data_IF_388601377554
#
_entry.id   IF_388601377554
#
_cell.length_a   1.000
_cell.length_b   1.000
_cell.length_c   1.000
_cell.angle_alpha   90.00
_cell.angle_beta   90.00
_cell.angle_gamma   90.00
#
_symmetry.space_group_name_H-M   'P 1'
#
loop_
_entity.id
_entity.type
_entity.pdbx_description
1 polymer ?
#
# COMPACT_ATOMS: atom_id res chain seq x y z
N UNK A 1 -12.23 15.75 -24.78
CA UNK A 1 -10.97 16.51 -25.91
C UNK A 1 -10.53 14.74 -26.71
N UNK A 2 -10.40 15.10 -28.29
CA UNK A 2 -9.89 14.07 -28.68
C UNK A 2 -8.27 14.26 -28.97
N UNK A 3 -7.68 12.89 -29.07
CA UNK A 3 -6.16 12.68 -29.16
C UNK A 3 -5.85 11.57 -30.21
N UNK A 4 -4.47 12.09 -30.51
CA UNK A 4 -4.05 11.02 -32.18
C UNK A 4 -3.14 9.98 -31.75
N UNK A 5 -3.25 9.96 -30.04
CA UNK A 5 -2.39 8.66 -29.53
C UNK A 5 -2.90 7.19 -29.77
N UNK A 6 -2.59 6.16 -30.38
CA UNK A 6 -3.05 4.82 -29.68
C UNK A 6 -3.19 4.18 -28.82
N UNK A 7 -4.31 3.83 -28.34
CA UNK A 7 -4.57 3.36 -26.95
C UNK A 7 -5.12 1.89 -26.64
N UNK A 8 -4.98 1.20 -25.85
CA UNK A 8 -4.75 0.06 -25.61
C UNK A 8 -4.95 -0.46 -24.50
N UNK A 9 -6.44 -0.93 -24.13
CA UNK A 9 -6.75 -1.49 -22.74
C UNK A 9 -5.71 -2.55 -22.24
N UNK A 10 -5.39 -3.03 -21.21
CA UNK A 10 -5.35 -4.26 -20.52
C UNK A 10 -5.78 -4.15 -19.27
N UNK A 11 -6.27 -5.62 -19.47
CA UNK A 11 -7.02 -5.63 -17.68
C UNK A 11 -6.09 -7.08 -17.49
N UNK A 12 -6.27 -7.30 -16.01
CA UNK A 12 -5.29 -8.89 -15.07
C UNK A 12 -6.40 -8.34 -14.19
N UNK A 13 -6.79 -9.94 -13.62
CA UNK A 13 -7.70 -10.18 -12.99
C UNK A 13 -7.40 -9.70 -11.35
N UNK A 14 -8.31 -9.44 -10.75
CA UNK A 14 -8.29 -8.52 -9.57
C UNK A 14 -7.64 -9.42 -8.57
N UNK A 15 -7.01 -8.88 -7.43
CA UNK A 15 -6.84 -9.35 -6.50
C UNK A 15 -5.12 -9.76 -6.21
N UNK A 16 -4.60 -9.77 -4.71
CA UNK A 16 -3.01 -9.67 -4.38
C UNK A 16 -2.26 -11.15 -4.88
N UNK A 17 -3.04 -12.17 -4.91
CA UNK A 17 -3.02 -13.66 -6.15
C UNK A 17 -2.86 -13.17 -7.24
N UNK A 18 -2.86 -12.09 -8.05
CA UNK A 18 -2.40 -12.41 -9.52
C UNK A 18 -0.94 -11.25 -9.31
N UNK A 19 -0.29 -10.59 -8.31
CA UNK A 19 1.01 -9.87 -7.84
C UNK A 19 1.77 -10.77 -8.45
N UNK A 20 2.48 -11.56 -9.65
CA UNK A 20 2.90 -12.43 -9.68
C UNK A 20 3.67 -12.38 -10.80
N UNK A 21 4.96 -13.15 -10.93
CA UNK A 21 5.84 -12.85 -12.17
C UNK A 21 5.10 -13.48 -13.76
N UNK A 22 4.02 -14.48 -13.24
CA UNK A 22 3.33 -14.86 -14.48
C UNK A 22 2.89 -14.17 -14.73
N UNK A 23 1.65 -13.17 -14.15
CA UNK A 23 0.96 -11.93 -14.41
C UNK A 23 1.88 -10.97 -15.10
N UNK A 24 3.24 -10.54 -14.58
CA UNK A 24 3.96 -10.19 -15.23
C UNK A 24 4.62 -10.79 -16.82
N UNK A 25 4.92 -11.43 -17.18
CA UNK A 25 4.87 -12.18 -18.56
C UNK A 25 3.63 -12.32 -19.47
N UNK A 26 2.45 -12.28 -18.81
CA UNK A 26 1.88 -11.97 -19.46
C UNK A 26 1.23 -10.52 -20.36
N UNK A 27 1.36 -9.56 -18.95
CA UNK A 27 1.71 -8.04 -20.08
C UNK A 27 2.82 -7.90 -20.71
N UNK A 28 3.80 -8.35 -20.67
CA UNK A 28 5.23 -8.63 -21.36
C UNK A 28 4.67 -8.75 -22.80
N UNK A 29 4.27 -9.90 -22.82
CA UNK A 29 3.87 -10.40 -23.72
C UNK A 29 2.85 -9.76 -24.71
N UNK A 30 1.68 -9.49 -24.35
CA UNK A 30 0.23 -8.17 -25.03
C UNK A 30 1.39 -7.40 -25.31
N UNK A 31 1.97 -6.61 -24.65
CA UNK A 31 2.73 -5.03 -24.83
C UNK A 31 3.67 -5.63 -25.64
N UNK A 32 4.28 -6.70 -26.42
CA UNK A 32 4.75 -6.89 -27.77
C UNK A 32 4.02 -7.54 -28.19
N UNK A 33 3.12 -8.13 -28.52
CA UNK A 33 1.84 -8.40 -29.31
C UNK A 33 1.12 -6.95 -29.65
N UNK A 34 1.38 -5.82 -29.10
CA UNK A 34 0.43 -4.86 -29.35
C UNK A 34 1.97 -3.59 -30.05
N UNK A 35 3.06 -4.13 -30.20
CA UNK A 35 4.02 -3.52 -31.06
C UNK A 35 4.52 -2.61 -29.90
N UNK A 36 4.49 -2.14 -28.76
CA UNK A 36 5.42 -0.98 -27.62
C UNK A 36 6.13 -1.34 -27.82
N UNK A 37 6.44 -0.03 -27.94
CA UNK A 37 8.26 0.41 -28.13
C UNK A 37 8.90 1.56 -27.16
N UNK A 38 10.02 1.81 -26.70
CA UNK A 38 11.04 2.69 -26.06
C UNK A 38 10.08 3.83 -25.74
N UNK A 39 9.40 4.60 -26.12
CA UNK A 39 8.71 5.37 -26.34
C UNK A 39 6.97 5.40 -25.90
N UNK A 40 6.83 3.77 -25.78
CA UNK A 40 5.51 4.03 -25.23
C UNK A 40 5.05 4.37 -23.86
N UNK A 41 4.15 4.53 -23.28
CA UNK A 41 3.74 5.13 -21.51
C UNK A 41 2.39 4.43 -21.33
N UNK A 42 3.24 3.56 -20.45
CA UNK A 42 2.05 2.76 -19.53
C UNK A 42 1.71 3.45 -18.44
N UNK A 43 -0.34 2.89 -18.94
CA UNK A 43 -0.54 4.07 -17.50
C UNK A 43 -1.17 3.32 -16.50
N UNK A 44 -0.75 3.12 -15.52
CA UNK A 44 -1.50 1.81 -14.11
C UNK A 44 -2.63 2.11 -13.62
N UNK A 45 -3.62 1.85 -14.13
CA UNK A 45 -5.01 2.16 -13.24
C UNK A 45 -5.33 1.83 -12.64
N UNK A 46 -5.23 1.20 -10.88
CA UNK A 46 -6.00 0.72 -10.29
C UNK A 46 -5.18 1.09 -8.54
N UNK A 47 -5.58 -0.03 -7.85
CA UNK A 47 -4.95 0.09 -6.26
C UNK A 47 -3.85 -0.62 -6.50
N UNK A 48 -3.33 -0.99 -4.92
CA UNK A 48 -1.90 -1.17 -5.21
C UNK A 48 -0.65 -2.50 -5.74
N UNK A 49 -1.55 -3.26 -5.76
CA UNK A 49 -1.67 -4.61 -6.80
C UNK A 49 -0.96 -3.73 -8.12
N UNK A 50 -2.32 -3.30 -9.00
CA UNK A 50 -1.87 -2.57 -10.28
C UNK A 50 -0.71 -1.80 -10.68
N UNK A 51 -0.49 -0.53 -9.36
CA UNK A 51 0.65 -0.25 -9.60
C UNK A 51 2.47 -0.19 -8.79
N UNK A 52 2.08 -1.56 -8.33
CA UNK A 52 3.23 -1.97 -7.90
C UNK A 52 3.74 -3.07 -9.25
N UNK A 53 2.97 -3.60 -9.76
CA UNK A 53 2.95 -4.64 -11.29
C UNK A 53 3.36 -4.24 -12.31
N UNK A 54 2.64 -3.15 -12.65
CA UNK A 54 2.66 -2.38 -13.42
C UNK A 54 4.10 -1.76 -13.72
N UNK A 55 4.19 -0.98 -12.36
CA UNK A 55 5.22 -0.43 -12.67
C UNK A 55 5.94 -0.97 -12.50
N UNK A 56 6.66 -2.62 -12.09
CA UNK A 56 7.83 -3.21 -12.02
C UNK A 56 7.94 -3.96 -13.68
N UNK A 57 6.52 -3.87 -14.47
CA UNK A 57 6.83 -4.17 -16.15
C UNK A 57 6.76 -3.22 -16.73
N UNK A 58 6.89 -1.95 -16.84
CA UNK A 58 7.08 -0.53 -17.18
C UNK A 58 8.92 -0.74 -17.02
N UNK A 59 9.14 -0.96 -16.16
CA UNK A 59 10.89 -0.85 -15.50
C UNK A 59 11.45 -1.89 -16.29
N UNK A 60 10.87 -3.28 -16.77
CA UNK A 60 11.62 -3.88 -16.89
C UNK A 60 11.79 -4.35 -18.55
N UNK A 61 10.41 -3.75 -18.84
CA UNK A 61 9.58 -3.84 -20.54
C UNK A 61 10.94 -3.47 -21.17
N UNK A 62 11.75 -3.77 -22.34
CA UNK A 62 12.33 -3.09 -23.41
C UNK A 62 14.09 -2.25 -22.46
N UNK A 63 14.54 -2.69 -21.05
CA UNK A 63 15.14 -1.62 -20.39
C UNK A 63 14.54 -0.79 -19.81
N UNK A 64 13.14 -0.92 -19.30
CA UNK A 64 12.94 0.51 -18.81
C UNK A 64 11.87 0.89 -20.19
N UNK A 65 10.70 1.91 -19.72
CA UNK A 65 9.73 2.28 -20.49
C UNK A 65 8.82 3.71 -19.76
N UNK A 66 8.36 4.71 -19.91
CA UNK A 66 7.45 5.75 -19.33
C UNK A 66 6.73 5.06 -18.26
N UNK A 67 5.95 5.62 -17.24
CA UNK A 67 5.03 4.82 -16.92
C UNK A 67 4.38 5.84 -15.68
N UNK A 68 2.97 5.89 -15.46
CA UNK A 68 2.72 6.77 -14.62
C UNK A 68 1.37 5.81 -13.92
N UNK A 69 1.14 6.65 -12.89
CA UNK A 69 -0.10 5.72 -11.85
C UNK A 69 -0.98 6.55 -11.83
N UNK A 70 -2.36 6.27 -11.99
CA UNK A 70 -3.52 6.18 -11.34
C UNK A 70 -4.05 5.58 -10.31
N UNK A 71 -3.90 6.12 -8.88
CA UNK A 71 -4.24 5.41 -7.91
C UNK A 71 -5.76 5.20 -7.39
N UNK A 72 -6.64 4.22 -7.38
CA UNK A 72 -7.92 4.13 -7.40
C UNK A 72 -8.38 3.63 -5.80
N UNK A 73 -7.54 3.49 -5.27
CA UNK A 73 -7.48 2.77 -3.88
C UNK A 73 -6.93 3.70 -2.76
N UNK A 74 -7.77 4.40 -1.70
CA UNK A 74 -6.83 4.73 -0.77
C UNK A 74 -6.01 4.56 -0.15
N UNK A 75 -5.50 3.30 0.00
CA UNK A 75 -4.08 2.72 0.02
C UNK A 75 -2.88 3.19 -0.86
N UNK A 76 -3.05 3.05 -2.34
CA UNK A 76 -2.08 3.50 -3.50
C UNK A 76 -2.51 4.76 -3.82
N UNK A 77 -3.19 5.23 -3.22
CA UNK A 77 -3.37 6.93 -2.98
C UNK A 77 -2.27 7.77 -2.13
N UNK A 78 -2.20 7.41 -0.80
CA UNK A 78 -1.18 7.75 -0.01
C UNK A 78 0.24 6.68 0.36
N UNK A 79 0.04 5.58 0.29
CA UNK A 79 1.50 4.74 0.28
C UNK A 79 1.63 3.85 -1.51
N UNK A 80 0.94 3.17 -1.80
CA UNK A 80 1.74 2.31 -3.35
C UNK A 80 2.29 3.24 -4.05
N UNK A 81 1.54 4.50 -4.30
CA UNK A 81 1.90 4.51 -5.78
C UNK A 81 3.18 5.78 -5.72
N UNK A 82 3.30 5.71 -4.30
CA UNK A 82 4.59 6.95 -4.06
C UNK A 82 5.66 6.47 -3.81
N UNK A 83 6.69 6.77 -4.24
CA UNK A 83 8.34 6.46 -3.56
C UNK A 83 8.80 5.51 -4.24
N UNK A 84 8.11 4.95 -5.68
CA UNK A 84 8.97 4.08 -6.39
C UNK A 84 9.39 2.77 -6.26
N UNK A 85 8.93 2.25 -5.16
CA UNK A 85 8.73 0.58 -4.99
C UNK A 85 7.75 0.10 -5.72
N UNK A 86 8.39 -1.09 -6.87
CA UNK A 86 7.51 -1.25 -7.92
C UNK A 86 8.00 -3.04 -8.00
N UNK A 87 7.49 -4.18 -7.63
CA UNK A 87 7.55 -5.26 -8.01
C UNK A 87 6.36 -6.75 -7.61
N UNK A 88 6.72 -7.56 -7.74
CA UNK A 88 5.71 -8.80 -7.30
C UNK A 88 5.96 -9.87 -6.44
N UNK A 89 5.34 -10.82 -5.53
CA UNK A 89 5.73 -11.77 -5.16
C UNK A 89 6.40 -12.67 -5.92
N UNK A 90 7.04 -13.38 -4.62
CA UNK A 90 7.54 -14.70 -4.82
C UNK A 90 7.11 -15.81 -4.52
N UNK A 91 6.19 -16.81 -5.26
CA UNK A 91 5.36 -17.60 -4.07
C UNK A 91 3.97 -17.07 -3.07
N UNK A 92 4.68 -17.45 -1.60
CA UNK A 92 3.98 -17.02 -0.75
C UNK A 92 4.94 -15.61 0.19
N UNK A 93 5.82 -15.56 -0.43
CA UNK A 93 7.11 -14.10 -0.45
C UNK A 93 6.53 -12.85 -0.81
N UNK A 94 5.86 -11.93 -0.10
CA UNK A 94 5.38 -10.38 -0.40
C UNK A 94 6.73 -9.69 -1.07
N UNK A 95 6.82 -9.01 -2.36
CA UNK A 95 7.64 -7.68 -2.84
C UNK A 95 8.94 -8.40 -2.88
N UNK A 96 9.58 -9.57 -3.30
CA UNK A 96 10.71 -10.03 -2.50
C UNK A 96 11.45 -9.50 -4.05
N UNK A 97 10.36 -9.65 -5.58
CA UNK A 97 11.17 -9.00 -6.80
C UNK A 97 10.86 -8.36 -7.23
N UNK A 98 11.43 -6.72 -7.40
CA UNK A 98 11.43 -5.61 -7.45
C UNK A 98 12.23 -4.88 -7.87
N UNK A 99 11.96 -3.49 -8.08
CA UNK A 99 13.03 -1.88 -8.30
C UNK A 99 12.31 -1.12 -7.36
N UNK A 100 13.71 0.01 -7.68
CA UNK A 100 13.10 1.30 -7.30
C UNK A 100 13.18 1.93 -8.28
N UNK A 101 11.98 2.32 -8.63
CA UNK A 101 11.99 3.52 -9.85
C UNK A 101 10.74 4.49 -9.85
N UNK A 102 11.12 5.56 -9.96
CA UNK A 102 9.82 6.70 -9.59
C UNK A 102 8.90 6.61 -11.30
N UNK A 103 7.45 6.61 -11.21
CA UNK A 103 6.65 6.76 -12.21
C UNK A 103 6.71 8.38 -12.82
N UNK A 104 6.45 9.21 -13.59
CA UNK A 104 7.00 9.95 -14.37
C UNK A 104 5.75 11.06 -13.66
N UNK A 105 4.56 10.42 -13.25
CA UNK A 105 3.52 11.48 -12.67
C UNK A 105 2.66 10.14 -11.51
N UNK A 106 2.53 10.29 -10.87
CA UNK A 106 1.01 10.20 -9.53
C UNK A 106 0.04 11.06 -9.74
N UNK A 107 -1.31 10.45 -10.44
CA UNK A 107 -2.73 11.26 -10.61
C UNK A 107 -3.25 10.80 -9.38
N UNK A 108 -3.80 11.37 -8.25
CA UNK A 108 -4.78 11.19 -7.76
C UNK A 108 -5.96 11.77 -8.10
N UNK A 109 -6.82 11.36 -7.80
CA UNK A 109 -8.53 11.46 -8.23
C UNK A 109 -9.28 10.27 -7.24
N UNK A 110 -9.66 11.86 -6.33
CA UNK A 110 -10.55 11.02 -5.37
C UNK A 110 -11.99 10.44 -5.21
N UNK A 111 -12.42 11.11 -6.36
CA UNK A 111 -13.63 10.36 -6.78
C UNK A 111 -13.65 8.90 -7.52
N UNK A 112 -12.62 8.84 -7.57
CA UNK A 112 -12.07 6.88 -7.19
C UNK A 112 -12.88 5.81 -6.48
N UNK A 113 -13.07 6.87 -5.19
CA UNK A 113 -13.30 6.77 -3.39
C UNK A 113 -14.47 6.72 -3.03
N UNK A 114 -15.73 7.43 -4.48
CA UNK A 114 -16.83 7.18 -3.89
C UNK A 114 -17.05 5.62 -4.38
N UNK A 115 -16.85 5.04 -5.36
CA UNK A 115 -16.67 3.72 -5.66
C UNK A 115 -16.16 2.43 -4.72
N UNK A 116 -15.17 2.91 -4.15
CA UNK A 116 -14.72 2.18 -3.16
C UNK A 116 -15.11 1.20 -2.11
N UNK A 117 -15.22 0.27 -2.26
CA UNK A 117 -15.56 -0.39 -0.57
C UNK A 117 -15.36 -0.06 0.45
N UNK A 118 -16.00 0.10 1.29
CA UNK A 118 -15.82 -0.17 2.89
C UNK A 118 -14.71 -0.85 3.66
N UNK A 119 -14.40 -1.31 3.25
CA UNK A 119 -13.48 -2.52 3.61
C UNK A 119 -12.06 -1.77 2.83
N UNK A 120 -12.01 -1.93 1.93
CA UNK A 120 -10.40 -0.99 1.18
C UNK A 120 -10.17 0.32 1.55
N UNK A 121 -11.57 1.14 1.66
CA UNK A 121 -11.54 2.58 2.31
C UNK A 121 -10.76 2.12 3.81
N UNK A 122 -11.16 1.22 4.79
CA UNK A 122 -10.55 1.06 5.77
C UNK A 122 -9.27 0.43 5.62
N UNK A 123 -8.74 -0.25 4.90
CA UNK A 123 -7.61 -0.76 4.88
C UNK A 123 -6.20 0.54 4.21
N UNK A 124 -6.65 1.16 3.40
CA UNK A 124 -6.11 2.56 3.22
C UNK A 124 -6.06 3.15 4.46
N UNK A 125 -7.28 3.41 5.37
CA UNK A 125 -6.61 4.37 6.88
C UNK A 125 -5.64 4.03 7.74
N UNK A 126 -5.40 2.53 7.58
CA UNK A 126 -4.24 1.98 7.98
C UNK A 126 -2.77 2.64 7.93
N UNK A 127 -2.39 3.34 6.66
CA UNK A 127 -1.62 3.73 6.02
C UNK A 127 -1.68 5.09 6.53
N UNK A 128 -2.19 6.07 6.54
CA UNK A 128 -2.93 7.31 7.12
C UNK A 128 -2.55 7.23 8.66
N UNK A 129 -2.78 6.52 9.70
CA UNK A 129 -2.52 6.51 11.01
C UNK A 129 -1.19 5.90 10.91
N UNK A 130 -0.59 5.16 9.91
CA UNK A 130 0.97 5.09 10.69
C UNK A 130 1.66 5.96 10.25
N UNK A 131 1.35 7.22 9.04
CA UNK A 131 2.17 8.46 8.88
C UNK A 131 1.87 9.39 10.17
N UNK A 132 0.93 9.80 11.12
CA UNK A 132 0.49 9.87 11.77
C UNK A 132 1.46 9.42 13.13
N UNK A 133 1.57 8.21 13.77
CA UNK A 133 2.29 7.88 14.40
C UNK A 133 3.92 8.17 14.55
N UNK A 134 4.62 7.96 12.88
CA UNK A 134 5.79 8.08 12.77
C UNK A 134 6.05 9.50 12.47
N UNK A 135 5.32 10.47 11.93
CA UNK A 135 5.69 12.24 11.94
C UNK A 135 4.98 12.80 12.50
N UNK A 136 4.04 12.71 13.56
CA UNK A 136 4.06 13.41 14.92
C UNK A 136 2.58 13.83 14.98
N UNK A 137 1.95 14.41 15.72
CA UNK A 137 0.93 14.70 16.91
C UNK A 137 0.45 15.87 15.89
N UNK A 138 0.85 16.61 15.13
CA UNK A 138 -0.45 17.58 14.56
C UNK A 138 -1.02 16.81 13.43
N UNK A 139 -0.47 15.60 12.38
CA UNK A 139 -0.86 15.01 11.52
C UNK A 139 -1.87 13.68 12.38
N UNK A 140 -1.47 13.25 13.37
CA UNK A 140 -1.97 12.13 14.51
C UNK A 140 -3.24 12.36 14.82
N UNK A 141 -3.61 13.95 15.43
CA UNK A 141 -4.66 14.31 16.24
C UNK A 141 -6.06 14.57 15.06
N UNK A 142 -5.14 14.54 14.02
CA UNK A 142 -6.92 14.38 12.80
C UNK A 142 -8.04 13.33 13.00
N UNK A 143 -6.89 12.01 13.37
CA UNK A 143 -7.68 10.68 13.88
C UNK A 143 -8.15 10.42 14.89
N UNK A 144 -8.22 11.33 16.15
CA UNK A 144 -8.84 10.95 17.24
C UNK A 144 -10.03 10.81 17.19
N UNK A 145 -10.83 11.36 16.46
CA UNK A 145 -12.05 11.24 16.42
C UNK A 145 -12.47 10.83 14.66
N UNK A 146 -12.64 9.73 13.83
CA UNK A 146 -12.63 9.14 12.97
C UNK A 146 -14.17 9.42 12.60
N UNK A 147 -14.99 9.08 13.92
CA UNK A 147 -16.48 9.82 13.50
C UNK A 147 -16.59 10.80 12.89
N UNK A 148 -15.79 11.96 12.95
CA UNK A 148 -15.90 13.31 12.06
C UNK A 148 -15.27 13.45 11.00
N UNK A 149 -14.42 12.33 10.31
CA UNK A 149 -14.49 12.21 8.96
C UNK A 149 -15.64 12.33 7.87
N UNK A 150 -15.24 13.06 6.71
CA UNK A 150 -15.75 12.55 5.71
C UNK A 150 -14.91 12.49 4.73
N UNK A 151 -15.88 12.05 3.68
CA UNK A 151 -15.19 12.07 2.19
C UNK A 151 -14.41 13.71 1.67
N UNK A 152 -15.23 14.57 1.96
CA UNK A 152 -14.63 16.10 1.95
C UNK A 152 -13.52 16.62 2.55
N UNK A 153 -13.13 15.85 3.68
CA UNK A 153 -11.98 15.90 4.47
C UNK A 153 -10.70 14.88 3.96
N UNK A 154 -11.01 14.21 3.12
CA UNK A 154 -10.25 12.95 2.54
C UNK A 154 -9.12 13.86 1.34
N UNK A 155 -9.51 14.83 0.85
CA UNK A 155 -8.04 15.31 0.20
C UNK A 155 -7.21 15.89 0.63
N UNK A 156 -7.78 16.47 1.55
CA UNK A 156 -6.25 17.34 2.38
C UNK A 156 -5.33 16.34 3.19
N UNK A 157 -6.30 15.14 3.69
CA UNK A 157 -5.37 14.16 4.69
C UNK A 157 -4.61 13.47 3.59
N UNK A 158 -5.06 13.36 2.35
CA UNK A 158 -4.77 12.41 1.36
C UNK A 158 -3.38 13.04 1.00
N UNK A 159 -3.36 14.17 0.69
CA UNK A 159 -2.20 15.56 0.16
C UNK A 159 -1.21 15.56 1.22
N UNK A 160 -1.85 15.45 2.98
CA UNK A 160 -0.88 15.58 3.80
C UNK A 160 -0.04 13.75 3.97
N UNK A 161 -0.76 13.36 3.56
CA UNK A 161 -0.09 11.55 3.94
C UNK A 161 0.76 11.55 2.38
N UNK A 162 0.44 11.95 1.11
CA UNK A 162 1.36 11.95 0.32
C UNK A 162 2.70 12.50 0.61
N UNK A 163 2.68 14.00 1.19
CA UNK A 163 3.92 14.74 1.33
C UNK A 163 4.72 14.05 2.89
N UNK A 164 4.20 13.64 3.71
CA UNK A 164 4.80 12.79 4.59
C UNK A 164 5.44 11.72 3.69
N UNK A 165 4.75 10.99 2.91
CA UNK A 165 6.07 9.57 2.30
C UNK A 165 6.81 10.49 1.26
N UNK A 166 6.44 11.38 0.89
CA UNK A 166 7.50 12.54 -0.27
C UNK A 166 8.46 12.66 0.50
N UNK A 167 8.36 13.38 1.53
CA UNK A 167 9.36 13.68 2.38
C UNK A 167 10.96 12.42 3.30
N UNK A 168 10.07 11.58 3.75
CA UNK A 168 10.75 10.86 3.86
C UNK A 168 11.83 9.62 2.58
N UNK A 169 10.59 9.49 1.85
CA UNK A 169 11.32 9.25 0.29
C UNK A 169 12.56 9.62 -0.40
N UNK A 170 12.45 10.93 -0.55
CA UNK A 170 13.34 12.20 -0.86
C UNK A 170 14.53 11.91 0.10
N UNK A 171 14.58 12.03 1.34
CA UNK A 171 15.85 11.92 1.97
C UNK A 171 16.51 10.24 2.56
N UNK A 172 15.48 9.55 2.26
CA UNK A 172 15.79 8.31 2.03
C UNK A 172 15.33 7.15 1.14
N UNK A 173 16.23 7.50 -0.18
CA UNK A 173 14.96 6.79 -1.81
C UNK A 173 15.70 5.13 -1.38
N UNK A 174 16.47 4.76 -0.68
CA UNK A 174 17.03 3.56 -1.02
C UNK A 174 16.86 2.77 0.60
N UNK A 175 16.18 3.28 1.45
CA UNK A 175 15.88 2.63 2.52
C UNK A 175 16.55 2.26 3.40
N UNK A 176 18.06 3.03 3.66
CA UNK A 176 18.91 3.14 4.24
C UNK A 176 18.76 3.24 6.13
N UNK A 177 18.06 4.13 6.20
CA UNK A 177 17.92 4.80 7.66
C UNK A 177 16.64 4.99 7.88
N UNK A 178 16.02 6.43 7.29
CA UNK A 178 15.18 6.79 8.07
C UNK A 178 13.42 6.74 6.84
N UNK A 179 13.68 5.84 6.12
CA UNK A 179 12.57 4.87 5.47
C UNK A 179 12.16 4.10 6.18
N UNK A 180 12.72 3.35 6.85
CA UNK A 180 12.46 2.56 7.26
C UNK A 180 11.13 2.47 8.37
N UNK A 181 11.22 3.89 8.71
CA UNK A 181 10.07 4.19 9.58
C UNK A 181 8.61 4.12 9.13
N UNK A 182 8.34 3.92 7.68
CA UNK A 182 7.44 3.82 6.95
C UNK A 182 7.15 2.46 7.17
N UNK A 183 7.60 1.73 7.84
CA UNK A 183 7.74 -0.05 7.43
C UNK A 183 6.79 0.04 9.11
N UNK A 184 6.86 0.83 10.17
CA UNK A 184 5.95 0.58 11.15
C UNK A 184 4.37 -0.38 11.07
N UNK A 185 4.79 -1.40 11.89
CA UNK A 185 3.91 -2.35 12.22
C UNK A 185 3.96 -3.73 10.92
N UNK A 186 4.87 -3.47 9.45
CA UNK A 186 4.54 -3.87 8.14
C UNK A 186 5.36 -5.30 8.54
N UNK A 187 6.74 -5.73 9.78
CA UNK A 187 7.31 -6.55 9.94
C UNK A 187 6.27 -7.48 10.03
N UNK A 188 5.95 -7.20 11.43
CA UNK A 188 4.52 -8.41 12.27
C UNK A 188 3.40 -8.63 10.90
N UNK A 189 2.95 -7.27 10.28
CA UNK A 189 1.75 -7.27 9.36
C UNK A 189 2.29 -8.29 8.41
N UNK A 190 3.28 -7.95 7.36
CA UNK A 190 3.44 -8.78 6.37
C UNK A 190 3.39 -10.39 6.77
N UNK A 191 4.12 -10.92 7.85
CA UNK A 191 4.02 -12.11 8.54
C UNK A 191 2.60 -12.50 8.74
N UNK A 192 2.18 -12.03 9.26
CA UNK A 192 0.35 -12.19 9.53
C UNK A 192 -0.37 -12.16 8.47
N UNK A 193 0.08 -11.02 7.37
CA UNK A 193 -0.68 -11.32 5.78
C UNK A 193 -0.54 -12.88 5.05
N UNK A 194 0.94 -12.99 4.85
CA UNK A 194 1.25 -14.33 4.31
C UNK A 194 0.89 -15.51 5.12
N UNK A 195 0.27 -15.53 6.35
CA UNK A 195 0.29 -16.62 7.25
C UNK A 195 -1.56 -17.03 6.56
N UNK A 196 -2.60 -15.81 6.71
CA UNK A 196 -3.49 -15.89 6.40
C UNK A 196 -4.06 -16.47 4.75
N UNK A 197 -2.77 -15.91 3.65
CA UNK A 197 -2.49 -15.90 2.54
C UNK A 197 -2.61 -17.77 2.04
N UNK A 198 -1.95 -18.02 3.02
CA UNK A 198 -1.23 -18.96 2.47
C UNK A 198 -2.20 -20.07 3.21
N UNK A 199 -3.44 -19.89 3.75
CA UNK A 199 -3.63 -21.11 4.54
C UNK A 199 -5.67 -20.89 4.43
N UNK A 200 -5.69 -22.22 3.44
CA UNK A 200 -7.15 -21.97 2.06
C UNK A 200 -8.47 -22.53 3.28
N UNK A 201 -8.08 -22.65 4.76
CA UNK A 201 -9.29 -22.42 5.19
C UNK A 201 -9.37 -20.91 6.25
N UNK A 202 -8.90 -20.22 5.75
CA UNK A 202 -8.65 -18.84 6.41
C UNK A 202 -9.44 -17.38 5.58
N UNK A 203 -9.94 -16.74 5.94
CA UNK A 203 -10.12 -15.49 5.19
C UNK A 203 -9.29 -14.44 5.16
N UNK A 204 -8.66 -14.30 3.68
CA UNK A 204 -7.54 -13.75 3.69
C UNK A 204 -7.51 -12.36 3.74
N UNK A 205 -6.63 -11.58 4.62
CA UNK A 205 -6.95 -10.30 5.27
C UNK A 205 -6.18 -8.91 4.16
N UNK A 206 -7.15 -8.40 4.37
CA UNK A 206 -6.74 -6.82 3.69
C UNK A 206 -5.08 -6.44 4.27
N UNK A 207 -4.37 -6.16 3.54
CA UNK A 207 -3.13 -5.17 3.94
C UNK A 207 -3.09 -4.62 5.29
N UNK A 208 -3.85 -3.11 5.25
CA UNK A 208 -4.08 -2.34 6.06
C UNK A 208 -4.70 -3.06 7.51
N UNK A 209 -5.66 -3.82 7.11
CA UNK A 209 -5.94 -4.80 8.54
C UNK A 209 -5.13 -5.68 9.41
N UNK A 210 -3.61 -6.35 8.31
CA UNK A 210 -2.28 -7.09 9.04
C UNK A 210 -1.77 -5.82 9.65
N UNK A 211 -1.26 -5.02 8.99
CA UNK A 211 -0.75 -3.80 9.20
C UNK A 211 -0.80 -3.28 10.45
N UNK A 212 -2.20 -2.82 10.94
CA UNK A 212 -2.92 -2.49 11.96
C UNK A 212 -2.68 -3.73 13.33
N UNK A 213 -2.79 -4.83 12.98
CA UNK A 213 -2.24 -5.76 13.80
C UNK A 213 -0.91 -5.81 14.33
N UNK A 214 0.07 -5.40 13.52
CA UNK A 214 1.42 -5.38 13.45
C UNK A 214 1.87 -3.92 14.16
N UNK A 215 1.56 -2.95 14.22
CA UNK A 215 1.50 -1.68 15.05
C UNK A 215 1.37 -1.88 15.95
N UNK A 216 -0.03 -2.96 16.79
CA UNK A 216 -0.16 -2.69 17.97
C UNK A 216 0.90 -3.99 18.76
N UNK A 217 1.13 -5.00 17.79
CA UNK A 217 2.10 -5.62 18.46
C UNK A 217 3.32 -4.91 18.40
N UNK A 218 3.94 -3.74 17.78
CA UNK A 218 5.08 -3.50 17.98
C UNK A 218 4.93 -2.44 18.69
N UNK A 219 4.11 -1.42 19.40
CA UNK A 219 3.86 -0.88 20.62
C UNK A 219 3.72 -1.79 21.75
N UNK A 220 3.13 -2.97 21.40
CA UNK A 220 3.13 -3.74 22.99
C UNK A 220 5.04 -4.24 23.20
N UNK A 221 5.41 -4.06 21.92
CA UNK A 221 7.26 -4.88 22.11
C UNK A 221 7.84 -4.07 22.48
N UNK A 222 7.56 -2.36 21.63
CA UNK A 222 8.15 -1.34 22.62
C UNK A 222 8.06 -1.24 23.57
N UNK A 223 6.63 -1.07 24.38
CA UNK A 223 6.28 -0.73 25.86
C UNK A 223 7.27 -2.10 26.51
N UNK A 224 6.88 -3.31 26.31
CA UNK A 224 8.13 -4.34 27.06
C UNK A 224 9.53 -4.12 26.83
N UNK A 225 10.19 -3.81 25.89
CA UNK A 225 11.97 -3.65 25.82
C UNK A 225 12.48 -2.46 25.83
N UNK A 226 11.33 -1.84 25.32
CA UNK A 226 12.16 -0.07 25.20
C UNK A 226 11.81 1.31 26.47
N UNK A 227 10.79 1.10 27.40
CA UNK A 227 10.06 1.89 27.90
C UNK A 227 8.83 2.87 27.39
N UNK A 228 8.60 2.49 26.30
CA UNK A 228 7.87 2.99 25.48
C UNK A 228 6.13 2.91 26.15
N UNK A 229 5.39 4.36 26.53
CA UNK A 229 4.91 4.66 27.48
C UNK A 229 3.28 3.34 27.35
N UNK A 230 3.32 3.23 28.50
CA UNK A 230 2.18 1.84 28.95
C UNK A 230 0.52 2.75 28.09
N UNK A 231 0.16 3.80 28.32
CA UNK A 231 -0.91 4.82 28.16
C UNK A 231 -0.98 5.09 26.71
N UNK A 232 0.25 5.24 26.21
CA UNK A 232 0.19 5.60 24.54
C UNK A 232 -0.09 4.16 23.52
N UNK A 233 0.27 3.27 24.46
CA UNK A 233 0.07 1.74 23.86
C UNK A 233 -1.32 1.32 23.88
N UNK A 234 -2.12 2.03 25.04
CA UNK A 234 -3.05 1.50 25.08
C UNK A 234 -4.30 2.49 23.98
N UNK A 235 -3.66 3.70 24.18
CA UNK A 235 -4.91 4.40 23.46
C UNK A 235 -4.41 4.32 21.95
N UNK A 236 -3.37 3.70 21.31
CA UNK A 236 -3.38 3.48 20.33
C UNK A 236 -4.24 2.20 19.84
N UNK A 237 -3.94 1.37 20.20
CA UNK A 237 -5.20 0.04 20.44
C UNK A 237 -6.12 0.15 20.29
N UNK A 238 -7.08 1.40 21.56
CA UNK A 238 -8.11 1.57 21.65
C UNK A 238 -8.54 2.13 20.23
N UNK A 239 -8.06 2.88 19.96
CA UNK A 239 -8.79 3.51 18.41
C UNK A 239 -8.51 2.84 17.27
N UNK A 240 -7.55 1.74 16.94
CA UNK A 240 -7.44 0.74 16.81
C UNK A 240 -8.85 -0.36 16.69
N UNK A 241 -8.95 -0.67 17.66
CA UNK A 241 -10.06 -1.38 17.89
C UNK A 241 -11.59 -1.32 18.15
N UNK A 242 -11.43 0.37 18.01
CA UNK A 242 -12.91 0.84 17.00
C UNK A 242 -13.42 0.67 16.16
N UNK A 243 -12.38 0.68 15.36
CA UNK A 243 -12.45 0.78 13.47
C UNK A 243 -11.99 -0.40 12.61
N UNK A 244 -11.22 -1.40 13.40
CA UNK A 244 -10.41 -2.62 13.10
C UNK A 244 -11.16 -3.93 14.21
N UNK A 245 -11.83 -5.27 13.13
CA UNK A 245 -12.35 -5.81 13.57
C UNK A 245 -11.69 -7.03 14.83
N UNK A 246 -11.63 -6.97 15.99
CA UNK A 246 -11.06 -8.17 17.41
C UNK A 246 -10.76 -9.27 16.74
N UNK A 247 -12.08 -9.57 15.65
CA UNK A 247 -11.85 -11.16 15.41
C UNK A 247 -10.71 -11.70 14.01
N UNK A 248 -9.57 -11.23 13.67
CA UNK A 248 -8.51 -11.37 13.28
C UNK A 248 -7.45 -11.76 14.28
N UNK A 249 -7.77 -11.76 15.88
CA UNK A 249 -6.44 -12.38 16.24
C UNK A 249 -7.47 -13.28 17.23
N UNK A 250 -8.56 -14.26 16.87
CA UNK A 250 -9.18 -15.07 18.02
C UNK A 250 -7.97 -15.75 18.60
N UNK A 251 -7.65 -16.52 20.16
CA UNK A 251 -6.54 -16.90 20.45
C UNK A 251 -6.30 -18.40 19.94
N UNK A 252 -6.66 -19.06 19.19
CA UNK A 252 -6.27 -19.90 18.34
C UNK A 252 -4.76 -19.43 17.05
N UNK A 253 -3.89 -19.72 16.98
CA UNK A 253 -2.81 -19.97 16.07
C UNK A 253 -1.58 -19.48 16.56
N UNK A 254 -1.08 -19.47 17.63
CA UNK A 254 0.50 -19.12 18.47
C UNK A 254 0.63 -20.28 19.62
N UNK A 255 0.48 -21.52 18.87
CA UNK A 255 1.49 -22.63 20.05
C UNK A 255 2.90 -22.50 19.05
N UNK A 256 4.01 -22.42 19.57
CA UNK A 256 5.68 -22.31 18.48
C UNK A 256 5.40 -24.06 18.08
#
# INVERSE_FOLDING_TARGET
METTAVIEIMEIESGEINKTIDTCVGVWNTLSELDADRKSLLINIGGGVITDLGGFVACTFKRGIAYINVPTTLLSMVDASVGGKTGVDLGHLKNQVGVISNPDLVLIDTNYLNTLEVNQMRSGLAEMLKHGLITGDSYWSKFEDLSKLSLDDLDGLIYESVIIKKNVVEEDPFENGLRKTLNFGHTLGHAIESYFLSNPNKTTLLHGEAVVVGMILACYISTELTNFPKEKTLKIKELFLSYYAKSLLKKVNFQP
#
